data_IF_784161551756
#
_entry.id   IF_784161551756
#
_cell.length_a   1.000
_cell.length_b   1.000
_cell.length_c   1.000
_cell.angle_alpha   90.00
_cell.angle_beta   90.00
_cell.angle_gamma   90.00
#
_symmetry.space_group_name_H-M   'P 1'
#
loop_
_entity.id
_entity.type
_entity.pdbx_description
1 polymer ?
#
# COMPACT_ATOMS: atom_id res chain seq x y z
N UNK A 1 -9.96 1.33 0.18
CA UNK A 1 -10.55 0.27 0.28
C UNK A 1 -10.98 -0.49 1.60
N UNK A 2 -12.19 -1.41 1.45
CA UNK A 2 -12.53 -1.72 2.85
C UNK A 2 -11.76 -3.39 3.26
N UNK A 3 -12.28 -3.73 4.33
CA UNK A 3 -11.81 -5.06 4.67
C UNK A 3 -12.72 -6.03 3.53
N UNK A 4 -13.90 -6.47 3.14
CA UNK A 4 -14.15 -6.82 2.36
C UNK A 4 -13.29 -6.81 0.73
N UNK A 5 -13.14 -6.09 0.14
CA UNK A 5 -12.20 -5.98 -0.96
C UNK A 5 -10.39 -6.29 -0.87
N UNK A 6 -10.63 -6.19 0.80
CA UNK A 6 -8.76 -6.40 1.06
C UNK A 6 -8.95 -8.74 1.41
N UNK A 7 -10.22 -8.83 1.46
CA UNK A 7 -10.51 -10.34 1.34
C UNK A 7 -10.31 -11.25 0.57
N UNK A 8 -11.29 -9.95 -0.86
CA UNK A 8 -11.18 -10.63 -2.16
C UNK A 8 -10.09 -10.90 -2.90
N UNK A 9 -8.92 -9.64 -2.49
CA UNK A 9 -7.88 -9.40 -2.64
C UNK A 9 -6.50 -10.64 -2.39
N UNK A 10 -6.84 -10.63 -1.17
CA UNK A 10 -6.23 -12.00 -0.42
C UNK A 10 -6.68 -13.38 -1.21
N UNK A 11 -7.58 -13.63 -1.75
CA UNK A 11 -8.71 -14.98 -2.18
C UNK A 11 -7.99 -14.97 -3.80
N UNK A 12 -7.38 -13.58 -4.28
CA UNK A 12 -6.78 -13.63 -5.67
C UNK A 12 -5.70 -14.48 -5.19
N UNK A 13 -4.70 -13.80 -4.49
CA UNK A 13 -3.87 -14.17 -4.18
C UNK A 13 -3.47 -16.12 -3.73
N UNK A 14 -4.57 -16.61 -3.25
CA UNK A 14 -4.83 -17.77 -3.22
C UNK A 14 -4.78 -18.66 -3.85
N UNK A 15 -5.62 -18.36 -5.23
CA UNK A 15 -6.23 -18.74 -6.26
C UNK A 15 -4.61 -19.01 -6.97
N UNK A 16 -3.87 -17.72 -7.16
CA UNK A 16 -3.09 -17.88 -8.12
C UNK A 16 -1.55 -18.96 -7.60
N UNK A 17 -1.62 -19.06 -6.19
CA UNK A 17 -0.53 -19.58 -5.21
C UNK A 17 -1.04 -20.60 -4.34
N UNK A 18 -2.16 -21.24 -4.74
CA UNK A 18 -2.87 -22.46 -4.15
C UNK A 18 -2.05 -23.67 -3.58
N UNK A 19 -0.75 -24.11 -3.75
CA UNK A 19 0.72 -24.50 -2.64
C UNK A 19 1.10 -23.62 -1.77
N UNK A 20 0.91 -22.67 -2.12
CA UNK A 20 1.92 -21.52 -0.67
C UNK A 20 0.79 -20.51 0.03
N UNK A 21 -0.70 -20.54 -0.23
CA UNK A 21 -1.19 -20.00 0.24
C UNK A 21 -2.39 -20.80 0.28
N UNK A 22 -3.17 -21.03 1.22
CA UNK A 22 -4.12 -22.59 1.22
C UNK A 22 -5.59 -21.82 1.97
N UNK A 23 -5.62 -20.66 2.37
CA UNK A 23 -6.59 -19.85 2.97
C UNK A 23 -6.59 -18.35 3.45
N UNK A 24 -7.45 -17.62 3.68
CA UNK A 24 -7.30 -16.40 3.91
C UNK A 24 -7.74 -16.14 5.60
N UNK A 25 -6.96 -15.86 6.53
CA UNK A 25 -7.07 -16.17 7.47
C UNK A 25 -7.59 -14.32 7.94
N UNK A 26 -8.76 -14.05 9.41
CA UNK A 26 -8.96 -13.45 9.55
C UNK A 26 -7.83 -12.14 9.79
N UNK A 27 -7.02 -12.60 10.69
CA UNK A 27 -6.03 -11.50 10.89
C UNK A 27 -4.94 -11.06 9.89
N UNK A 28 -4.52 -12.40 9.06
CA UNK A 28 -4.23 -11.58 7.77
C UNK A 28 -5.01 -10.34 7.02
N UNK A 29 -6.14 -10.51 6.84
CA UNK A 29 -7.33 -9.46 6.18
C UNK A 29 -6.94 -8.14 7.02
N UNK A 30 -6.86 -8.43 8.76
CA UNK A 30 -6.68 -7.46 9.29
C UNK A 30 -5.50 -6.22 9.14
N UNK A 31 -4.34 -7.37 9.00
CA UNK A 31 -2.80 -7.00 8.68
C UNK A 31 -2.69 -5.86 7.26
N UNK A 32 -3.37 -6.35 6.24
CA UNK A 32 -3.28 -5.96 5.14
C UNK A 32 -4.42 -5.12 4.88
N UNK A 33 -5.83 -4.71 5.64
CA UNK A 33 -6.40 -3.80 5.67
C UNK A 33 -5.92 -2.34 6.36
N UNK A 34 -4.68 -2.64 7.61
CA UNK A 34 -4.44 -1.75 8.41
C UNK A 34 -2.91 -0.92 7.35
N UNK A 35 -2.82 -1.43 6.57
CA UNK A 35 -1.94 -1.38 5.72
C UNK A 35 -2.03 -0.58 4.32
N UNK A 36 -3.13 -1.22 3.43
CA UNK A 36 -3.79 -1.04 2.50
C UNK A 36 -4.73 0.15 2.40
N UNK A 37 -6.13 -0.46 3.11
CA UNK A 37 -6.68 0.62 3.24
C UNK A 37 -6.41 2.08 2.47
N UNK A 38 -5.40 2.39 2.79
CA UNK A 38 -5.28 4.15 2.39
C UNK A 38 -4.85 3.99 0.48
N UNK A 39 -3.93 3.15 0.38
CA UNK A 39 -4.30 2.75 -1.26
C UNK A 39 -5.60 2.71 -1.94
N UNK A 40 -5.67 3.46 -3.48
CA UNK A 40 -6.56 2.79 -4.74
C UNK A 40 -6.65 1.58 -4.71
N UNK A 41 -7.61 1.03 -4.37
CA UNK A 41 -7.98 -0.32 -4.96
C UNK A 41 -7.38 -0.35 -6.50
N UNK A 42 -7.41 0.01 -7.56
CA UNK A 42 -7.01 -0.07 -8.64
C UNK A 42 -5.39 0.07 -9.27
N UNK A 43 -4.52 0.76 -8.08
CA UNK A 43 -3.19 0.62 -8.17
C UNK A 43 -2.77 -0.76 -7.14
N UNK A 44 -3.84 -1.18 -6.27
CA UNK A 44 -3.02 -2.32 -5.52
C UNK A 44 -3.60 -3.65 -6.60
N UNK A 45 -4.37 -3.46 -7.38
CA UNK A 45 -4.76 -4.49 -8.10
C UNK A 45 -4.08 -4.76 -9.58
N UNK A 46 -3.61 -3.41 -9.95
CA UNK A 46 -3.07 -3.33 -11.14
C UNK A 46 -1.57 -4.08 -10.66
N UNK A 47 -1.10 -3.67 -9.90
CA UNK A 47 0.27 -4.14 -8.93
C UNK A 47 0.06 -5.80 -8.73
N UNK A 48 -0.61 -6.26 -8.49
CA UNK A 48 -0.85 -7.95 -8.12
C UNK A 48 -1.21 -8.10 -9.18
N UNK A 49 -2.29 -7.98 -10.66
CA UNK A 49 -1.98 -8.83 -11.18
C UNK A 49 -0.52 -8.62 -12.41
N UNK A 50 0.52 -7.43 -11.91
CA UNK A 50 2.37 -7.46 -12.71
C UNK A 50 2.71 -8.38 -11.91
N UNK A 51 2.34 -8.57 -10.40
CA UNK A 51 2.57 -9.34 -9.70
C UNK A 51 2.98 -10.99 -10.07
N UNK A 52 1.59 -10.97 -10.51
CA UNK A 52 1.28 -12.44 -10.54
C UNK A 52 1.87 -13.32 -12.29
N UNK A 53 1.74 -11.82 -13.17
CA UNK A 53 2.65 -12.39 -14.32
C UNK A 53 3.77 -12.16 -14.75
N UNK A 54 4.58 -11.91 -13.68
CA UNK A 54 5.92 -11.95 -13.50
C UNK A 54 6.06 -13.06 -13.07
N UNK A 55 4.97 -14.59 -12.41
CA UNK A 55 5.70 -15.29 -12.56
C UNK A 55 6.45 -16.09 -11.27
N UNK A 56 6.57 -14.99 -10.12
CA UNK A 56 6.89 -15.25 -9.30
C UNK A 56 6.78 -16.46 -8.59
N UNK A 57 7.85 -16.96 -7.90
CA UNK A 57 7.59 -18.62 -7.06
C UNK A 57 6.92 -18.60 -5.65
N UNK A 58 6.55 -17.28 -5.28
CA UNK A 58 6.23 -16.77 -3.55
C UNK A 58 5.09 -15.67 -4.12
N UNK A 59 3.80 -15.87 -3.53
CA UNK A 59 2.81 -14.99 -3.40
C UNK A 59 3.16 -13.81 -2.63
N UNK A 60 3.23 -12.63 -3.19
CA UNK A 60 3.29 -11.38 -2.92
C UNK A 60 2.96 -11.32 -1.16
N UNK A 61 4.11 -10.51 -0.46
CA UNK A 61 3.51 -10.07 0.71
C UNK A 61 3.30 -8.39 0.73
N UNK A 62 3.16 -7.94 2.29
CA UNK A 62 3.02 -6.11 2.22
C UNK A 62 4.36 -5.60 1.76
N UNK A 63 6.20 -6.26 2.51
CA UNK A 63 6.86 -5.84 1.86
C UNK A 63 7.27 -6.05 0.21
N UNK A 64 6.08 -6.69 -0.34
CA UNK A 64 6.53 -6.60 -1.73
C UNK A 64 5.25 -5.33 -2.29
N UNK A 65 4.53 -5.49 -2.01
CA UNK A 65 3.23 -4.33 -2.19
C UNK A 65 4.06 -3.05 -2.06
N UNK A 66 4.31 -2.49 -0.97
CA UNK A 66 4.21 -1.17 -0.46
C UNK A 66 5.59 -0.77 -1.14
N UNK A 67 6.62 -0.92 -1.75
CA UNK A 67 8.08 0.20 -2.28
C UNK A 67 7.62 0.03 -3.45
N UNK A 68 6.30 -0.84 -4.34
CA UNK A 68 5.78 -0.28 -6.07
C UNK A 68 4.42 0.91 -5.87
N UNK A 69 3.64 0.04 -4.90
CA UNK A 69 2.54 1.32 -4.61
C UNK A 69 3.44 2.23 -4.28
N UNK A 70 4.30 2.59 -3.15
CA UNK A 70 4.92 3.70 -3.37
C UNK A 70 5.36 4.78 -4.30
N UNK A 71 5.62 3.84 -5.50
CA UNK A 71 6.20 4.84 -6.75
C UNK A 71 5.46 4.83 -7.61
N UNK A 72 4.15 3.93 -7.78
CA UNK A 72 2.98 3.84 -8.82
C UNK A 72 2.01 4.97 -7.93
N UNK A 73 1.73 5.39 -7.09
CA UNK A 73 1.00 6.26 -6.46
C UNK A 73 1.43 7.69 -7.07
N UNK A 74 0.30 8.55 -7.74
CA UNK A 74 0.55 10.10 -7.53
C UNK A 74 1.07 10.54 -6.39
N UNK A 75 2.46 11.05 -6.78
CA UNK A 75 3.38 11.63 -5.43
C UNK A 75 2.54 12.25 -4.77
N UNK A 76 1.72 13.44 -5.27
CA UNK A 76 0.67 14.47 -4.33
C UNK A 76 -0.03 13.49 -3.31
N UNK A 77 -0.60 12.11 -3.96
CA UNK A 77 -2.26 11.74 -3.27
C UNK A 77 -1.42 10.75 -2.20
N UNK A 78 -0.34 10.43 -2.48
CA UNK A 78 0.29 9.67 -1.18
C UNK A 78 1.31 10.56 -0.35
N UNK A 79 1.60 11.55 -0.57
CA UNK A 79 2.04 12.75 0.18
C UNK A 79 1.11 13.16 1.05
N UNK A 80 -0.17 13.48 0.49
CA UNK A 80 -1.42 13.88 1.52
C UNK A 80 -2.15 13.13 2.29
N UNK A 81 -1.70 11.63 2.10
CA UNK A 81 -2.51 10.65 3.33
C UNK A 81 -1.27 10.71 3.81
N UNK A 82 -0.04 10.77 3.72
CA UNK A 82 0.68 10.29 4.56
C UNK A 82 0.55 11.53 5.47
N UNK A 83 0.40 12.90 5.00
CA UNK A 83 0.47 14.15 5.86
C UNK A 83 -0.99 13.65 6.55
N UNK A 84 -1.74 13.08 6.09
CA UNK A 84 -3.20 13.10 7.06
C UNK A 84 -2.46 11.75 8.15
N UNK A 85 -1.87 10.72 7.66
CA UNK A 85 -1.69 10.02 8.87
C UNK A 85 -0.51 10.50 9.78
N UNK A 86 0.41 11.12 9.45
CA UNK A 86 1.06 12.15 10.65
C UNK A 86 0.45 12.94 11.14
N UNK A 87 -0.45 13.89 11.14
CA UNK A 87 -1.39 14.17 11.69
C UNK A 87 -3.09 13.32 12.27
N UNK A 88 -2.57 12.42 12.18
CA UNK A 88 -3.84 11.77 12.80
C UNK A 88 -2.91 10.63 13.58
N UNK A 89 -1.82 10.50 13.87
CA UNK A 89 -0.67 9.92 14.70
C UNK A 89 -0.67 10.63 16.14
N UNK A 90 -0.77 10.07 17.47
CA UNK A 90 -0.93 10.20 18.98
C UNK A 90 0.12 11.03 18.78
N UNK A 91 1.34 10.93 18.74
CA UNK A 91 2.69 11.67 18.99
C UNK A 91 2.81 13.16 18.73
N UNK A 92 3.06 13.98 18.91
CA UNK A 92 3.02 15.28 18.45
C UNK A 92 4.28 15.85 18.04
N UNK A 93 5.64 15.15 18.83
CA UNK A 93 6.67 15.82 18.36
C UNK A 93 7.20 14.95 16.93
N UNK A 94 6.63 14.05 16.60
CA UNK A 94 6.69 13.60 15.27
C UNK A 94 6.06 14.40 14.10
N UNK A 95 4.86 15.13 14.38
CA UNK A 95 3.81 15.74 13.65
C UNK A 95 5.08 16.64 12.82
N UNK A 96 5.56 17.60 13.37
CA UNK A 96 6.45 18.84 13.17
C UNK A 96 7.52 18.12 11.76
N UNK A 97 8.14 17.16 12.52
CA UNK A 97 9.40 16.75 11.63
C UNK A 97 8.84 16.06 10.22
N UNK A 98 7.63 15.41 10.54
CA UNK A 98 7.11 14.34 8.90
C UNK A 98 6.31 15.61 8.28
N UNK A 99 5.30 16.88 8.48
CA UNK A 99 5.20 17.69 8.11
C UNK A 99 5.82 18.60 6.97
N UNK A 100 7.16 18.73 7.92
CA UNK A 100 7.91 19.47 6.93
C UNK A 100 8.70 18.56 5.53
N UNK A 101 8.81 17.24 6.37
CA UNK A 101 9.74 15.93 4.92
C UNK A 101 8.62 15.92 3.85
N UNK A 102 7.25 16.42 3.98
CA UNK A 102 6.02 15.84 2.91
C UNK A 102 6.12 17.16 2.60
N UNK A 103 6.04 18.42 3.05
CA UNK A 103 6.03 19.81 2.19
C UNK A 103 7.04 19.73 1.20
N UNK A 104 8.56 19.32 1.87
CA UNK A 104 9.76 19.03 0.90
C UNK A 104 10.00 18.04 0.11
N UNK A 105 9.00 17.28 -0.20
CA UNK A 105 8.88 16.71 -1.09
C UNK A 105 7.22 16.99 -2.11
N UNK A 106 6.76 17.53 -1.70
CA UNK A 106 5.76 18.59 -2.21
C UNK A 106 5.93 19.40 -3.08
N UNK A 107 6.99 20.48 -2.76
CA UNK A 107 8.02 21.35 -3.33
C UNK A 107 9.07 21.15 -4.02
N UNK A 108 9.76 19.63 -4.17
CA UNK A 108 10.82 19.05 -4.49
C UNK A 108 10.36 18.60 -6.10
N UNK A 109 9.11 18.30 -6.07
CA UNK A 109 8.42 17.38 -7.46
C UNK A 109 7.94 18.86 -8.40
N UNK A 110 8.61 20.02 -8.50
CA UNK A 110 8.45 21.67 -9.11
C UNK A 110 9.44 21.83 -10.32
N UNK A 111 10.66 21.29 -9.65
CA UNK A 111 11.98 21.38 -10.46
C UNK A 111 12.67 20.52 -10.81
N UNK A 112 12.27 19.30 -11.71
CA UNK A 112 13.27 18.46 -12.39
C UNK A 112 12.47 17.88 -13.67
N UNK A 113 12.00 19.12 -14.71
CA UNK A 113 12.23 19.02 -16.30
C UNK A 113 13.57 19.36 -16.50
#
# INVERSE_FOLDING_TARGET
MTKREIFQLLGKIVLAYPMKCTEVSQQKVELYYETLQHYEKDCVENMLKRYIAADNKYPPNLSHLIPVMKREQPAHVYTQKLYNWATNAAQPERRATIIEAARKRLKGGMYND
#
